data_IF_864373110099
#
_entry.id   IF_864373110099
#
_cell.length_a   1.000
_cell.length_b   1.000
_cell.length_c   1.000
_cell.angle_alpha   90.00
_cell.angle_beta   90.00
_cell.angle_gamma   90.00
#
_symmetry.space_group_name_H-M   'P 1'
#
loop_
_entity.id
_entity.type
_entity.pdbx_description
1 polymer ?
#
# COMPACT_ATOMS: atom_id res chain seq x y z
N UNK A 1 3.01 0.02 -1.98
CA UNK A 1 1.89 -0.11 -1.75
C UNK A 1 1.33 0.34 -0.76
N UNK A 2 2.52 0.90 0.65
CA UNK A 2 1.74 1.57 1.50
C UNK A 2 2.32 3.40 1.04
N UNK A 3 3.47 3.46 0.48
CA UNK A 3 3.65 4.88 -0.24
C UNK A 3 2.27 4.42 -1.28
N UNK A 4 1.59 3.67 -0.87
CA UNK A 4 -0.40 4.14 -1.83
C UNK A 4 -0.91 4.04 -0.89
N UNK A 5 -0.73 3.65 0.35
CA UNK A 5 -1.67 4.15 1.64
C UNK A 5 -1.45 4.68 2.97
N UNK A 6 -0.15 5.30 2.81
CA UNK A 6 -0.29 5.80 3.60
C UNK A 6 0.75 7.46 3.62
N UNK A 7 0.31 8.35 2.97
CA UNK A 7 0.35 10.01 2.58
C UNK A 7 1.31 10.98 3.38
N UNK A 8 2.03 12.23 3.33
CA UNK A 8 1.97 12.96 3.88
C UNK A 8 0.78 13.60 3.76
N UNK A 9 0.38 14.10 4.86
CA UNK A 9 -0.71 15.08 4.98
C UNK A 9 -0.85 16.12 4.03
N UNK A 10 -1.16 15.97 2.53
CA UNK A 10 -1.46 17.31 1.94
C UNK A 10 -2.98 17.15 1.75
N UNK A 11 -3.66 18.50 1.73
CA UNK A 11 -5.28 18.86 1.42
C UNK A 11 -5.63 18.18 0.17
N UNK A 12 -6.30 17.22 -0.60
CA UNK A 12 -6.80 17.10 -1.97
C UNK A 12 -6.74 17.42 -3.04
N UNK A 13 -6.05 18.69 -2.84
CA UNK A 13 -6.06 19.83 -3.55
C UNK A 13 -4.89 21.19 -3.36
N UNK A 14 -4.19 20.70 -3.42
CA UNK A 14 -2.48 21.77 -3.20
C UNK A 14 -2.04 22.11 -4.72
N UNK A 15 -1.65 23.23 -5.06
CA UNK A 15 -1.08 23.97 -6.00
C UNK A 15 -1.66 23.11 -7.14
N UNK A 16 -1.05 22.26 -8.36
CA UNK A 16 -1.61 22.21 -9.73
C UNK A 16 -2.86 21.30 -9.54
N UNK A 17 -2.94 20.40 -8.28
CA UNK A 17 -4.44 19.41 -8.21
C UNK A 17 -5.87 20.93 -7.85
N UNK A 18 -5.25 22.03 -7.63
CA UNK A 18 -6.79 22.79 -7.81
C UNK A 18 -7.26 22.90 -9.48
N UNK A 19 -6.63 22.79 -9.96
CA UNK A 19 -7.38 22.62 -11.66
C UNK A 19 -8.25 21.83 -12.00
N UNK A 20 -7.62 21.22 -11.24
CA UNK A 20 -9.10 19.30 -11.41
C UNK A 20 -9.80 19.81 -10.31
N UNK A 21 -9.99 20.55 -9.06
CA UNK A 21 -11.05 20.39 -8.58
C UNK A 21 -12.79 20.67 -9.15
N UNK A 22 -13.55 20.03 -8.65
CA UNK A 22 -14.96 20.21 -9.37
C UNK A 22 -15.41 19.74 -10.42
N UNK A 23 -14.34 19.83 -11.25
CA UNK A 23 -14.10 19.18 -12.71
C UNK A 23 -14.80 17.93 -13.31
N UNK A 24 -15.89 17.55 -13.89
CA UNK A 24 -16.02 16.44 -14.73
C UNK A 24 -14.84 16.48 -16.10
N UNK A 25 -14.18 15.20 -15.79
CA UNK A 25 -13.20 14.84 -16.55
C UNK A 25 -13.74 14.17 -18.35
N UNK A 26 -13.23 14.20 -19.50
CA UNK A 26 -13.27 12.99 -19.63
C UNK A 26 -12.44 11.92 -19.56
N UNK A 27 -12.60 11.09 -20.42
CA UNK A 27 -11.35 9.90 -20.10
C UNK A 27 -10.30 9.92 -19.96
N UNK A 28 -9.50 10.37 -21.19
CA UNK A 28 -8.16 10.61 -20.85
C UNK A 28 -7.75 11.84 -20.44
N UNK A 29 -8.44 12.79 -20.17
CA UNK A 29 -8.12 13.97 -19.12
C UNK A 29 -7.81 13.00 -17.30
N UNK A 30 -9.11 12.27 -17.34
CA UNK A 30 -8.88 11.40 -15.61
C UNK A 30 -7.71 10.43 -15.68
N UNK A 31 -7.23 9.90 -16.53
CA UNK A 31 -5.97 9.22 -16.90
C UNK A 31 -4.75 9.76 -16.67
N UNK A 32 -4.83 11.16 -16.84
CA UNK A 32 -3.84 11.76 -16.95
C UNK A 32 -3.66 12.70 -15.35
N UNK A 33 -4.69 12.82 -14.67
CA UNK A 33 -5.23 13.43 -13.40
C UNK A 33 -4.17 11.90 -12.74
N UNK A 34 -4.45 10.68 -12.67
CA UNK A 34 -4.31 9.29 -11.93
C UNK A 34 -2.63 9.46 -11.77
N UNK A 35 -2.37 10.13 -13.14
CA UNK A 35 -0.93 9.72 -13.11
C UNK A 35 -0.25 10.68 -12.76
N UNK A 36 -0.71 11.86 -12.84
CA UNK A 36 0.20 13.48 -11.76
C UNK A 36 -0.11 12.72 -10.55
N UNK A 37 -1.10 12.78 -10.09
CA UNK A 37 -1.70 12.25 -8.74
C UNK A 37 -0.79 11.03 -8.06
N UNK A 38 -0.40 10.14 -8.68
CA UNK A 38 0.56 9.06 -8.45
C UNK A 38 1.93 9.47 -8.43
N UNK A 39 2.16 10.23 -9.67
CA UNK A 39 3.57 10.78 -9.26
C UNK A 39 4.06 11.89 -8.08
N UNK A 40 2.83 12.43 -7.95
CA UNK A 40 3.37 13.44 -6.43
C UNK A 40 3.44 12.87 -5.17
N UNK A 41 2.78 11.93 -4.92
CA UNK A 41 2.19 11.04 -3.75
C UNK A 41 2.84 9.62 -3.45
N UNK A 42 3.28 9.08 -4.92
CA UNK A 42 3.52 7.78 -4.75
C UNK A 42 5.28 7.08 -5.63
N UNK A 43 5.87 8.05 -5.50
CA UNK A 43 7.31 8.04 -5.95
C UNK A 43 7.63 6.61 -5.84
N UNK A 44 7.43 5.72 -5.18
CA UNK A 44 8.21 4.42 -5.61
C UNK A 44 7.32 3.28 -5.98
N UNK A 45 6.28 3.66 -5.68
CA UNK A 45 5.07 3.12 -6.82
C UNK A 45 5.41 3.68 -8.50
N UNK A 46 5.55 4.95 -8.59
CA UNK A 46 5.73 5.15 -9.92
C UNK A 46 6.58 5.08 -10.34
N UNK A 47 7.73 5.03 -9.75
CA UNK A 47 9.00 4.20 -10.24
C UNK A 47 9.27 3.33 -10.50
N UNK A 48 8.55 1.97 -9.61
CA UNK A 48 8.35 0.82 -10.15
C UNK A 48 7.41 0.09 -11.77
N UNK A 49 6.52 0.94 -11.14
CA UNK A 49 5.67 0.87 -12.77
C UNK A 49 6.19 1.17 -14.12
N UNK A 50 7.36 1.96 -14.38
CA UNK A 50 7.88 1.78 -15.31
C UNK A 50 7.86 0.94 -16.24
N UNK A 51 8.20 -0.17 -15.70
CA UNK A 51 8.15 -1.51 -16.78
C UNK A 51 6.89 -2.21 -17.29
N UNK A 52 5.66 -1.59 -16.62
CA UNK A 52 4.35 -1.97 -17.01
C UNK A 52 3.94 -1.27 -18.05
N UNK A 53 3.03 -1.90 -18.93
CA UNK A 53 2.64 -2.07 -20.43
C UNK A 53 1.99 -0.36 -19.65
N UNK A 54 1.39 0.51 -21.04
CA UNK A 54 1.04 1.72 -20.51
C UNK A 54 -0.28 1.57 -20.25
N UNK A 55 -1.42 0.95 -20.70
CA UNK A 55 -2.43 0.57 -20.41
C UNK A 55 -2.92 0.25 -19.00
N UNK A 56 -1.20 -1.15 -18.58
CA UNK A 56 -1.59 -1.44 -17.25
C UNK A 56 -1.63 -0.42 -16.47
N UNK A 57 -0.09 -0.13 -16.65
CA UNK A 57 0.18 1.90 -15.26
C UNK A 57 -1.13 2.28 -15.50
N UNK A 58 -1.74 3.10 -16.62
CA UNK A 58 -2.64 3.72 -16.58
C UNK A 58 -4.09 3.51 -15.43
N UNK A 59 -4.39 1.81 -15.72
CA UNK A 59 -4.70 1.64 -14.83
C UNK A 59 -4.64 1.04 -13.28
N UNK A 60 -3.38 0.66 -12.73
CA UNK A 60 -2.87 1.17 -11.98
C UNK A 60 -2.97 2.14 -10.93
N UNK A 61 -2.99 3.35 -11.64
CA UNK A 61 -2.88 4.56 -11.40
C UNK A 61 -4.40 5.00 -10.89
N UNK A 62 -5.54 4.54 -11.76
CA UNK A 62 -6.62 5.26 -11.48
C UNK A 62 -7.43 4.04 -10.33
N UNK A 63 -6.54 2.77 -9.80
CA UNK A 63 -6.60 2.46 -8.29
C UNK A 63 -6.42 2.93 -7.60
N UNK A 64 -4.82 3.62 -7.98
CA UNK A 64 -4.34 4.67 -6.83
C UNK A 64 -5.08 5.91 -6.57
N UNK A 65 -5.16 6.29 -7.41
CA UNK A 65 -6.56 7.22 -6.89
C UNK A 65 -7.66 7.18 -6.19
N UNK A 66 -8.58 6.20 -6.42
CA UNK A 66 -9.66 5.91 -5.38
C UNK A 66 -9.06 5.49 -3.77
N UNK A 67 -7.72 5.02 -3.78
CA UNK A 67 -7.13 4.62 -2.50
C UNK A 67 -6.68 5.59 -1.66
N UNK A 68 -6.44 6.72 -2.43
CA UNK A 68 -5.39 7.73 -2.06
C UNK A 68 -7.39 8.47 -2.05
N UNK A 69 -8.19 8.87 -2.36
CA UNK A 69 -9.39 9.49 -1.87
C UNK A 69 -10.19 9.05 -0.82
N UNK A 70 -9.86 7.51 -0.80
CA UNK A 70 -10.97 6.98 0.31
C UNK A 70 -9.93 7.22 1.93
N UNK A 71 -8.92 7.13 1.93
CA UNK A 71 -7.82 7.77 2.76
C UNK A 71 -7.96 8.68 3.46
N UNK A 72 -7.78 10.36 1.93
CA UNK A 72 -8.07 11.29 2.70
C UNK A 72 -9.58 11.59 3.10
N UNK A 73 -10.55 10.67 2.71
CA UNK A 73 -11.87 11.22 3.07
C UNK A 73 -12.20 11.04 4.26
N UNK A 74 -11.17 10.22 4.91
CA UNK A 74 -11.54 9.60 6.40
C UNK A 74 -10.54 10.71 7.38
N UNK A 75 -9.58 10.87 6.98
CA UNK A 75 -8.60 11.90 7.84
C UNK A 75 -9.26 13.37 7.99
N UNK A 76 -10.41 13.60 7.70
CA UNK A 76 -11.22 15.07 8.04
C UNK A 76 -11.71 14.70 9.20
N UNK A 77 -11.32 16.29 9.99
CA UNK A 77 -11.53 16.16 11.43
C UNK A 77 -13.02 15.98 12.11
N UNK A 78 -14.02 15.58 11.55
CA UNK A 78 -15.22 14.56 11.45
C UNK A 78 -15.29 13.68 12.10
N UNK A 79 -14.25 12.69 12.31
CA UNK A 79 -13.78 11.41 12.04
C UNK A 79 -13.58 10.86 13.58
N UNK A 80 -13.31 12.11 14.98
CA UNK A 80 -13.58 11.11 16.08
C UNK A 80 -14.40 10.63 16.87
N UNK A 81 -15.87 10.64 15.85
CA UNK A 81 -16.87 9.78 17.24
C UNK A 81 -17.52 8.71 16.29
N UNK A 82 -17.75 7.83 16.88
CA UNK A 82 -18.17 6.63 16.48
C UNK A 82 -19.87 7.09 15.36
N UNK A 83 -20.12 7.78 15.39
CA UNK A 83 -21.40 8.51 14.50
C UNK A 83 -20.74 9.31 13.19
N UNK A 84 -19.58 9.73 13.33
CA UNK A 84 -18.77 10.44 12.45
C UNK A 84 -18.07 9.19 11.50
N UNK A 85 -17.59 8.57 12.03
CA UNK A 85 -16.69 7.37 11.47
C UNK A 85 -17.64 6.34 10.53
N UNK A 86 -19.04 5.79 11.07
CA UNK A 86 -20.28 5.08 10.48
C UNK A 86 -20.65 5.99 8.99
N UNK A 87 -21.18 7.65 9.66
CA UNK A 87 -21.15 8.07 8.28
C UNK A 87 -20.29 8.38 7.51
N UNK A 88 -19.06 8.27 7.41
CA UNK A 88 -17.94 8.32 6.22
C UNK A 88 -17.75 6.83 5.70
N UNK A 89 -18.14 5.86 6.46
CA UNK A 89 -17.94 4.54 6.01
C UNK A 89 -19.00 4.24 4.75
N UNK A 90 -20.47 4.91 5.48
CA UNK A 90 -21.40 4.33 4.38
C UNK A 90 -21.19 5.65 2.88
N UNK A 91 -20.43 6.77 3.40
CA UNK A 91 -20.39 7.38 2.19
C UNK A 91 -19.41 6.85 1.33
N UNK A 92 -18.36 6.45 1.59
CA UNK A 92 -17.63 5.82 0.94
C UNK A 92 -18.35 4.47 -0.04
N UNK A 93 -19.19 3.50 0.85
CA UNK A 93 -19.87 2.56 0.17
C UNK A 93 -20.82 2.59 -0.84
N UNK A 94 -21.26 4.17 -0.13
CA UNK A 94 -22.06 4.87 -1.43
C UNK A 94 -21.62 5.18 -2.81
N UNK A 95 -20.49 5.97 -2.65
CA UNK A 95 -19.81 5.86 -3.61
C UNK A 95 -18.47 5.07 -4.45
N UNK A 96 -18.60 4.17 -3.30
CA UNK A 96 -17.98 2.76 -4.33
C UNK A 96 -19.44 2.29 -5.51
N UNK A 97 -20.73 2.34 -4.74
CA UNK A 97 -21.58 1.67 -5.42
C UNK A 97 -22.06 2.91 -6.59
N UNK A 98 -21.82 4.02 -6.51
CA UNK A 98 -21.89 4.95 -7.76
C UNK A 98 -20.99 4.90 -8.69
N UNK A 99 -19.65 4.33 -8.38
CA UNK A 99 -18.44 4.11 -9.01
C UNK A 99 -18.33 2.52 -10.31
N UNK A 100 -19.25 1.90 -9.44
CA UNK A 100 -19.84 0.40 -10.15
C UNK A 100 -20.72 0.85 -11.08
N UNK A 101 -21.80 1.80 -10.55
CA UNK A 101 -23.06 1.88 -11.63
C UNK A 101 -22.89 2.78 -12.40
N UNK A 102 -24.16 3.54 -13.50
CA UNK A 102 -24.32 4.67 -14.19
C UNK A 102 -24.24 6.01 -13.68
N UNK A 103 -24.16 6.18 -12.40
CA UNK A 103 -24.54 7.83 -11.89
C UNK A 103 -23.68 8.60 -12.25
N UNK A 104 -23.94 9.52 -12.35
CA UNK A 104 -22.85 10.97 -12.74
C UNK A 104 -22.02 11.05 -11.32
N UNK A 105 -20.65 11.15 -11.35
CA UNK A 105 -19.60 11.50 -10.44
C UNK A 105 -18.98 12.96 -10.46
N UNK A 106 -19.00 14.07 -10.19
CA UNK A 106 -17.84 14.64 -10.43
C UNK A 106 -16.44 14.45 -9.32
N UNK A 107 -16.37 13.64 -9.53
CA UNK A 107 -14.75 12.51 -9.40
C UNK A 107 -13.33 13.01 -10.45
N UNK A 108 -12.56 13.20 -10.27
CA UNK A 108 -11.34 13.64 -11.34
C UNK A 108 -11.09 12.17 -11.93
N UNK A 109 -11.09 11.46 -11.46
CA UNK A 109 -10.52 9.80 -11.12
C UNK A 109 -11.68 8.85 -11.78
N UNK A 110 -13.20 9.78 -11.68
CA UNK A 110 -13.81 8.78 -11.82
C UNK A 110 -14.44 7.92 -12.81
N UNK A 111 -14.35 8.40 -14.23
CA UNK A 111 -14.21 7.83 -15.45
C UNK A 111 -13.01 6.59 -15.74
N UNK A 112 -11.56 6.83 -15.68
CA UNK A 112 -10.20 6.48 -15.37
C UNK A 112 -10.48 5.13 -14.71
N UNK A 113 -11.10 5.33 -12.94
CA UNK A 113 -11.57 4.36 -12.32
C UNK A 113 -12.33 3.13 -12.75
N UNK A 114 -14.04 3.99 -13.76
CA UNK A 114 -14.92 3.18 -14.11
C UNK A 114 -14.46 1.68 -15.29
N UNK A 115 -13.82 2.25 -15.97
CA UNK A 115 -12.97 1.93 -17.18
C UNK A 115 -12.25 0.98 -16.66
N UNK A 116 -11.25 0.90 -15.51
CA UNK A 116 -10.44 0.08 -15.31
C UNK A 116 -10.85 -1.22 -14.44
N UNK A 117 -12.03 -0.61 -13.68
CA UNK A 117 -12.86 -1.65 -12.77
C UNK A 117 -13.15 -2.92 -13.60
N UNK A 118 -13.77 -2.42 -15.21
CA UNK A 118 -14.95 -3.10 -16.25
C UNK A 118 -13.92 -3.60 -16.95
N UNK A 119 -12.88 -2.95 -17.21
CA UNK A 119 -11.75 -3.76 -18.13
C UNK A 119 -11.09 -4.74 -17.63
N UNK A 120 -10.52 -4.77 -16.03
CA UNK A 120 -10.22 -6.02 -15.58
C UNK A 120 -10.91 -6.69 -14.49
N UNK A 121 -12.42 -6.69 -14.86
CA UNK A 121 -13.10 -7.28 -14.32
C UNK A 121 -12.72 -7.49 -12.55
N UNK A 122 -12.59 -5.95 -12.56
CA UNK A 122 -12.42 -6.01 -10.46
C UNK A 122 -13.48 -6.00 -9.93
N UNK A 123 -13.53 -6.73 -8.67
CA UNK A 123 -14.88 -6.91 -8.12
C UNK A 123 -14.99 -6.43 -7.20
N UNK A 124 -16.08 -5.36 -6.89
CA UNK A 124 -16.64 -4.29 -5.71
C UNK A 124 -16.31 -5.18 -4.33
N UNK A 125 -16.25 -6.45 -4.10
CA UNK A 125 -15.76 -6.77 -2.95
C UNK A 125 -14.42 -6.24 -2.70
N UNK A 126 -13.75 -6.47 -3.15
CA UNK A 126 -11.96 -5.88 -2.87
C UNK A 126 -12.13 -4.51 -2.35
N UNK A 127 -12.67 -3.75 -2.97
CA UNK A 127 -13.00 -2.28 -2.48
C UNK A 127 -13.54 -2.31 -1.36
N UNK A 128 -14.27 -2.93 -0.87
CA UNK A 128 -15.33 -2.94 0.30
C UNK A 128 -14.76 -3.35 1.00
N UNK A 129 -14.06 -4.37 1.11
CA UNK A 129 -12.76 -4.95 2.22
C UNK A 129 -11.39 -3.80 2.63
N UNK A 130 -11.15 -2.94 1.36
CA UNK A 130 -10.45 -2.12 1.71
C UNK A 130 -10.77 -1.12 2.47
N UNK A 131 -11.82 -0.29 2.12
CA UNK A 131 -12.57 0.53 2.87
C UNK A 131 -13.02 0.21 4.29
N UNK A 132 -12.92 -1.23 4.83
CA UNK A 132 -13.19 -1.41 5.95
C UNK A 132 -11.94 -1.22 6.58
N UNK A 133 -10.87 -1.78 5.87
CA UNK A 133 -9.40 -1.62 6.68
C UNK A 133 -8.89 -0.35 6.58
N UNK A 134 -9.84 0.96 6.00
CA UNK A 134 -9.05 2.08 6.01
C UNK A 134 -10.22 2.55 7.18
N UNK A 135 -11.18 2.34 7.34
CA UNK A 135 -11.71 2.24 8.87
C UNK A 135 -11.17 1.96 10.04
N UNK A 136 -10.30 0.86 10.02
CA UNK A 136 -9.36 0.48 11.38
C UNK A 136 -8.50 1.76 11.45
N UNK A 137 -8.20 2.21 11.05
CA UNK A 137 -7.30 3.66 11.34
C UNK A 137 -7.98 4.75 11.44
N UNK A 138 -9.20 4.88 11.81
CA UNK A 138 -9.79 6.02 12.62
C UNK A 138 -9.68 6.22 14.09
N UNK A 139 -8.96 6.87 14.38
CA UNK A 139 -8.94 7.11 15.86
C UNK A 139 -7.84 6.22 16.41
N UNK A 140 -7.43 6.03 17.69
CA UNK A 140 -6.44 5.54 18.29
C UNK A 140 -6.19 4.13 17.54
N UNK A 141 -5.13 3.27 17.56
CA UNK A 141 -5.14 1.94 17.09
C UNK A 141 -4.20 1.30 17.93
N UNK A 142 -4.54 0.12 18.92
CA UNK A 142 -4.00 -0.66 19.42
C UNK A 142 -4.20 -2.31 18.58
N UNK A 143 -2.97 -2.48 18.45
CA UNK A 143 -3.45 -4.10 18.03
C UNK A 143 -3.09 -5.29 18.88
N UNK A 144 -3.94 -6.20 19.33
CA UNK A 144 -3.33 -7.03 20.19
C UNK A 144 -2.64 -8.42 20.08
N UNK A 145 -2.84 -8.68 18.65
CA UNK A 145 -1.91 -10.14 18.59
C UNK A 145 -1.60 -9.76 17.37
N UNK A 146 -1.19 -10.79 16.59
CA UNK A 146 -0.70 -10.95 15.22
C UNK A 146 -1.96 -11.23 14.42
N UNK A 147 -3.19 -12.07 15.09
CA UNK A 147 -4.06 -12.35 13.95
C UNK A 147 -5.04 -11.25 13.79
N UNK A 148 -5.39 -10.32 14.55
CA UNK A 148 -4.90 -8.71 14.06
C UNK A 148 -4.90 -7.83 13.08
N UNK A 149 -3.53 -7.98 13.50
CA UNK A 149 -2.20 -7.37 12.97
C UNK A 149 -2.00 -7.80 11.05
N UNK A 150 -2.75 -9.16 11.09
CA UNK A 150 -2.67 -9.74 10.02
C UNK A 150 -4.04 -9.72 9.01
N UNK A 151 -5.32 -9.05 10.21
CA UNK A 151 -6.61 -8.85 9.41
C UNK A 151 -6.46 -7.36 8.87
N UNK A 152 -5.35 -6.69 9.06
CA UNK A 152 -5.84 -5.29 9.54
C UNK A 152 -5.03 -5.51 7.54
N UNK A 153 -3.80 -6.04 7.87
CA UNK A 153 -2.96 -5.80 6.97
C UNK A 153 -3.56 -6.65 5.57
N UNK A 154 -4.31 -7.34 5.93
CA UNK A 154 -5.31 -7.92 4.52
C UNK A 154 -6.01 -7.26 3.81
N UNK A 155 -6.66 -6.45 4.78
CA UNK A 155 -8.16 -5.39 4.21
C UNK A 155 -6.96 -3.92 3.42
N UNK A 156 -6.09 -3.31 4.11
CA UNK A 156 -5.59 -2.30 3.83
C UNK A 156 -4.21 -2.46 2.68
N UNK A 157 -3.60 -3.54 2.39
CA UNK A 157 -2.68 -3.77 1.75
C UNK A 157 -2.95 -5.64 0.63
N UNK A 158 -3.19 -6.23 1.34
CA UNK A 158 -3.39 -7.82 0.43
C UNK A 158 -4.65 -7.55 -0.90
N UNK A 159 -5.62 -6.88 -0.23
CA UNK A 159 -6.64 -6.59 -1.11
C UNK A 159 -6.21 -6.01 -2.16
N UNK A 160 -5.47 -4.61 -2.21
CA UNK A 160 -4.85 -4.20 -3.06
C UNK A 160 -3.91 -5.03 -4.08
N UNK A 161 -2.63 -5.74 -3.49
CA UNK A 161 -2.35 -7.12 -3.98
C UNK A 161 -3.31 -7.83 -5.38
N UNK A 162 -4.77 -8.01 -4.34
CA UNK A 162 -5.24 -9.04 -5.31
C UNK A 162 -6.15 -7.43 -6.27
N UNK A 163 -6.26 -7.01 -6.69
CA UNK A 163 -6.47 -5.58 -7.33
C UNK A 163 -6.02 -5.52 -8.63
N UNK A 164 -4.29 -5.75 -7.65
CA UNK A 164 -3.19 -5.35 -9.08
C UNK A 164 -2.37 -6.54 -9.67
N UNK A 165 -2.98 -7.39 -9.21
CA UNK A 165 -2.96 -9.14 -9.81
C UNK A 165 -3.83 -9.16 -11.23
N UNK A 166 -5.04 -8.71 -10.69
CA UNK A 166 -6.37 -8.43 -11.63
C UNK A 166 -5.70 -7.86 -13.20
N UNK A 167 -4.86 -6.67 -12.70
CA UNK A 167 -4.42 -5.70 -14.07
C UNK A 167 -3.11 -6.20 -14.39
N UNK A 168 -1.87 -7.04 -13.80
CA UNK A 168 -1.39 -7.46 -13.88
C UNK A 168 -1.05 -8.92 -14.68
N UNK A 169 -2.22 -8.71 -15.11
CA UNK A 169 -2.86 -10.28 -16.12
C UNK A 169 -2.47 -11.67 -15.03
N UNK A 170 -3.00 -11.88 -13.79
CA UNK A 170 -2.85 -13.54 -13.07
C UNK A 170 -3.45 -14.41 -13.93
N UNK A 171 -1.95 -15.17 -14.52
CA UNK A 171 -2.62 -16.40 -15.36
C UNK A 171 -3.25 -17.85 -14.07
N UNK A 172 -2.90 -17.39 -13.39
CA UNK A 172 -3.46 -18.93 -12.23
C UNK A 172 -3.66 -18.02 -10.75
N UNK A 173 -5.06 -19.43 -10.72
CA UNK A 173 -5.76 -18.38 -8.99
C UNK A 173 -4.66 -19.21 -8.06
N UNK A 174 -3.81 -19.70 -7.98
CA UNK A 174 -3.01 -20.05 -6.86
C UNK A 174 -2.15 -18.57 -6.68
N UNK A 175 -1.85 -17.87 -7.80
CA UNK A 175 -1.40 -16.54 -7.71
C UNK A 175 -1.56 -15.46 -6.78
N UNK A 176 -2.98 -15.97 -6.63
CA UNK A 176 -3.78 -14.71 -5.45
C UNK A 176 -3.28 -14.60 -4.32
N UNK A 177 -2.65 -16.41 -3.78
CA UNK A 177 -2.62 -16.29 -2.24
C UNK A 177 -1.10 -15.38 -2.35
N UNK A 178 -0.22 -15.77 -3.20
CA UNK A 178 1.05 -15.00 -3.45
C UNK A 178 0.96 -13.67 -3.71
N UNK A 179 -0.28 -13.03 -3.94
CA UNK A 179 -0.44 -11.40 -4.51
C UNK A 179 -1.08 -10.87 -2.45
N UNK A 180 -1.33 -11.79 -1.61
CA UNK A 180 -1.94 -11.53 -0.53
C UNK A 180 -0.49 -11.28 0.27
N UNK A 181 -0.11 -12.32 0.10
CA UNK A 181 1.45 -12.61 0.50
C UNK A 181 2.42 -11.36 0.50
N UNK A 182 2.54 -11.35 -0.79
CA UNK A 182 2.81 -9.91 -1.24
C UNK A 182 3.13 -8.46 -0.32
N UNK A 183 1.16 -8.33 -0.56
CA UNK A 183 0.37 -7.21 0.36
C UNK A 183 0.88 -7.16 1.93
N UNK A 184 1.06 -8.10 2.29
CA UNK A 184 1.11 -8.40 3.75
C UNK A 184 2.25 -7.62 3.99
N UNK A 185 3.68 -8.40 3.71
CA UNK A 185 5.20 -8.42 3.18
C UNK A 185 5.32 -6.47 3.36
N UNK A 186 4.68 -5.85 2.15
CA UNK A 186 5.12 -4.56 2.22
C UNK A 186 4.33 -4.36 3.12
N UNK A 187 2.73 -4.54 3.68
CA UNK A 187 1.98 -3.55 5.43
C UNK A 187 3.16 -3.19 5.99
N UNK A 188 3.71 -4.82 6.38
CA UNK A 188 4.50 -4.90 7.63
C UNK A 188 5.67 -4.06 7.92
N UNK A 189 6.51 -3.82 6.32
CA UNK A 189 7.92 -3.23 6.06
C UNK A 189 7.15 -1.65 6.74
N UNK A 190 5.96 -1.17 5.76
CA UNK A 190 5.63 0.28 6.71
C UNK A 190 5.38 0.30 7.97
N UNK A 191 4.60 -0.57 8.67
CA UNK A 191 4.15 -0.72 9.96
C UNK A 191 6.12 -0.40 10.84
N UNK A 192 6.94 -1.08 10.26
CA UNK A 192 8.40 -0.94 11.35
C UNK A 192 9.03 -0.14 10.47
N UNK A 193 8.62 0.71 9.51
CA UNK A 193 9.81 2.06 9.23
C UNK A 193 8.66 3.24 9.68
N UNK A 194 7.67 3.33 9.86
CA UNK A 194 6.44 4.20 10.37
C UNK A 194 6.53 4.39 11.72
N UNK A 195 7.15 3.66 12.47
CA UNK A 195 6.37 3.70 13.70
C UNK A 195 6.52 4.69 15.10
N UNK A 196 7.30 5.90 14.51
CA UNK A 196 7.27 7.28 14.65
C UNK A 196 6.10 8.22 14.80
N UNK A 197 5.95 8.34 13.10
CA UNK A 197 4.65 8.72 12.73
C UNK A 197 3.39 8.31 13.37
N UNK A 198 3.58 6.80 13.50
CA UNK A 198 2.33 6.30 14.38
C UNK A 198 2.05 6.56 15.53
N UNK A 199 3.04 6.51 16.34
CA UNK A 199 2.99 6.91 17.78
C UNK A 199 2.71 8.15 18.15
N UNK A 200 3.19 9.08 16.95
CA UNK A 200 2.40 10.72 17.04
C UNK A 200 0.80 11.19 16.55
N UNK A 201 0.47 9.58 16.01
CA UNK A 201 -1.25 9.74 15.64
C UNK A 201 -1.82 8.79 16.59
N UNK A 202 -1.00 8.84 17.83
CA UNK A 202 -1.76 7.40 18.64
C UNK A 202 -1.73 6.36 18.14
N UNK A 203 -1.67 5.78 17.31
CA UNK A 203 -1.64 4.38 16.75
C UNK A 203 -0.42 3.85 16.91
N UNK A 204 -0.72 2.49 17.20
CA UNK A 204 0.41 1.26 17.65
C UNK A 204 0.01 0.34 16.87
N UNK A 205 0.33 0.01 15.39
CA UNK A 205 -0.01 -1.46 14.71
C UNK A 205 0.95 -2.74 15.06
N UNK A 206 2.29 -2.43 16.27
CA UNK A 206 2.93 -3.69 16.66
C UNK A 206 1.67 -4.43 17.78
N UNK A 207 1.81 -5.53 17.65
CA UNK A 207 1.38 -6.56 18.58
C UNK A 207 1.81 -6.39 20.04
N UNK A 208 0.54 -6.14 20.69
CA UNK A 208 0.85 -5.89 22.26
C UNK A 208 1.45 -7.70 22.84
N UNK A 209 0.51 -8.16 22.34
CA UNK A 209 1.53 -9.84 22.84
C UNK A 209 2.42 -10.12 22.90
N UNK A 210 3.02 -9.49 21.16
CA UNK A 210 4.37 -9.79 21.13
C UNK A 210 5.43 -8.88 22.04
N UNK A 211 5.03 -7.02 21.91
CA UNK A 211 5.64 -6.44 22.60
C UNK A 211 5.98 -6.81 24.00
N UNK A 212 5.18 -7.46 24.19
CA UNK A 212 4.92 -8.30 25.65
C UNK A 212 6.38 -9.00 26.09
N UNK A 213 5.99 -10.00 25.27
CA UNK A 213 7.11 -11.54 25.06
C UNK A 213 8.38 -10.57 24.99
N UNK A 214 8.79 -9.58 23.91
CA UNK A 214 10.48 -8.82 24.18
C UNK A 214 10.77 -7.94 25.55
N UNK A 215 9.40 -8.00 26.30
CA UNK A 215 10.12 -7.20 27.58
C UNK A 215 9.60 -5.53 27.31
N UNK A 216 8.96 -5.24 26.27
CA UNK A 216 8.17 -4.09 25.24
C UNK A 216 6.77 -3.49 26.03
N UNK A 217 6.90 -2.09 26.10
CA UNK A 217 5.35 -1.64 26.87
C UNK A 217 4.91 -0.66 25.58
N UNK A 218 3.91 -0.18 25.55
CA UNK A 218 3.50 0.77 25.21
C UNK A 218 4.35 2.63 25.27
N UNK A 219 4.65 2.39 26.85
CA UNK A 219 5.13 3.16 27.45
C UNK A 219 6.94 3.57 27.02
N UNK A 220 7.41 2.00 27.07
CA UNK A 220 8.87 2.03 25.95
C UNK A 220 9.22 2.64 25.08
N UNK A 221 7.78 2.33 24.12
CA UNK A 221 8.05 2.91 22.17
C UNK A 221 7.43 4.43 22.70
N UNK A 222 7.13 5.03 23.98
CA UNK A 222 6.85 6.14 23.37
C UNK A 222 7.96 6.77 23.85
N UNK A 223 8.75 6.28 24.97
CA UNK A 223 10.25 6.71 25.15
C UNK A 223 11.36 6.85 23.78
N UNK A 224 11.05 6.32 23.04
CA UNK A 224 11.86 6.04 21.74
C UNK A 224 13.30 5.76 21.94
N UNK A 225 13.28 4.48 22.97
CA UNK A 225 14.93 4.28 22.80
C UNK A 225 14.93 3.02 22.02
N UNK A 226 15.91 2.72 21.03
CA UNK A 226 16.24 1.75 20.74
C UNK A 226 17.41 0.86 21.17
N UNK A 227 16.75 0.07 22.32
CA UNK A 227 17.67 -0.97 23.03
C UNK A 227 17.86 -2.35 22.69
N UNK A 228 18.53 -2.83 23.67
CA UNK A 228 18.39 -4.60 22.89
C UNK A 228 17.02 -5.06 22.84
N UNK A 229 16.21 -4.95 23.46
CA UNK A 229 15.06 -5.61 23.62
C UNK A 229 14.22 -5.25 22.29
N UNK A 230 13.77 -3.69 22.65
CA UNK A 230 13.80 -3.46 20.55
C UNK A 230 14.45 -3.50 19.58
N UNK A 231 15.78 -3.93 19.37
CA UNK A 231 16.57 -4.28 18.45
C UNK A 231 16.02 -5.72 18.03
N UNK A 232 15.49 -6.29 18.97
CA UNK A 232 16.05 -8.12 18.79
C UNK A 232 14.12 -8.21 18.41
N UNK A 233 13.12 -7.43 18.98
CA UNK A 233 11.39 -7.65 18.28
C UNK A 233 12.04 -7.16 16.90
N UNK A 234 12.54 -5.99 16.66
CA UNK A 234 12.52 -5.20 15.56
C UNK A 234 13.22 -6.37 14.31
N UNK A 235 14.45 -7.02 14.45
CA UNK A 235 14.95 -8.45 13.44
C UNK A 235 13.67 -9.66 13.65
N UNK A 236 13.17 -9.95 14.61
CA UNK A 236 11.99 -10.89 14.79
C UNK A 236 10.82 -10.49 14.09
N UNK A 237 10.40 -9.14 13.71
CA UNK A 237 9.54 -8.20 12.85
C UNK A 237 9.85 -8.80 11.46
N UNK A 238 10.91 -7.99 11.11
CA UNK A 238 11.68 -7.96 10.19
C UNK A 238 12.05 -9.37 9.10
N UNK A 239 12.11 -10.51 9.79
CA UNK A 239 12.25 -11.50 9.43
C UNK A 239 11.06 -12.36 8.66
N UNK A 240 9.53 -11.59 9.54
CA UNK A 240 8.77 -12.15 9.23
C UNK A 240 7.76 -11.46 8.19
N UNK A 241 8.18 -10.36 7.91
CA UNK A 241 8.23 -9.79 6.53
C UNK A 241 9.01 -10.32 5.33
N UNK A 242 9.94 -10.21 5.76
CA UNK A 242 10.78 -11.11 4.71
C UNK A 242 10.83 -12.67 4.17
N UNK A 243 9.84 -13.49 5.36
CA UNK A 243 9.19 -14.93 5.02
C UNK A 243 8.11 -14.51 3.81
N UNK A 244 7.51 -13.72 4.44
CA UNK A 244 5.80 -12.59 3.43
C UNK A 244 7.19 -12.43 1.49
N UNK A 245 7.89 -11.85 1.64
CA UNK A 245 8.32 -11.23 0.32
C UNK A 245 8.75 -12.84 -0.23
N UNK A 246 9.75 -13.50 0.69
CA UNK A 246 9.93 -14.69 -0.03
C UNK A 246 9.18 -15.41 -0.69
N UNK A 247 7.65 -15.83 0.32
CA UNK A 247 6.62 -16.42 -0.32
C UNK A 247 5.44 -16.02 -1.30
N UNK A 248 5.63 -14.67 -1.45
CA UNK A 248 5.19 -13.76 -2.48
C UNK A 248 5.81 -13.79 -3.88
N UNK A 249 6.78 -13.37 -3.64
CA UNK A 249 7.72 -13.40 -4.34
C UNK A 249 7.46 -14.58 -6.13
N UNK A 250 7.69 -15.75 -5.36
CA UNK A 250 6.79 -17.30 -6.21
C UNK A 250 5.58 -16.98 -7.02
N UNK A 251 4.96 -15.80 -6.29
CA UNK A 251 4.02 -15.80 -7.53
C UNK A 251 4.13 -14.66 -8.70
N UNK A 252 5.72 -14.39 -8.93
CA UNK A 252 6.05 -13.51 -9.87
C UNK A 252 5.78 -14.17 -10.85
N UNK A 253 6.66 -15.33 -11.43
CA UNK A 253 6.28 -15.98 -12.54
C UNK A 253 4.65 -16.35 -13.50
N UNK A 254 3.54 -16.56 -12.30
CA UNK A 254 2.28 -16.00 -12.49
C UNK A 254 1.49 -15.21 -13.22
N UNK A 255 2.68 -14.06 -13.43
CA UNK A 255 1.96 -12.68 -14.14
C UNK A 255 2.41 -13.03 -15.44
N UNK A 256 1.45 -12.13 -16.47
CA UNK A 256 1.67 -11.65 -17.82
C UNK A 256 3.33 -11.20 -17.93
N UNK A 257 3.67 -11.86 -19.01
CA UNK A 257 4.80 -12.07 -19.40
C UNK A 257 5.18 -10.69 -20.42
N UNK A 258 4.47 -9.51 -19.80
CA UNK A 258 4.74 -8.20 -20.54
C UNK A 258 5.17 -7.05 -19.97
N UNK A 259 6.13 -7.30 -19.00
CA UNK A 259 6.94 -6.47 -18.50
C UNK A 259 5.89 -6.10 -16.98
N UNK A 260 5.15 -6.52 -16.27
CA UNK A 260 4.44 -7.01 -15.43
C UNK A 260 5.27 -7.74 -13.94
N UNK A 261 5.88 -9.12 -14.62
CA UNK A 261 6.91 -9.66 -14.06
C UNK A 261 7.80 -8.60 -13.29
N UNK A 262 8.61 -7.87 -14.24
CA UNK A 262 9.68 -6.95 -13.68
C UNK A 262 9.31 -5.65 -12.85
N UNK A 263 7.66 -5.10 -13.12
CA UNK A 263 7.00 -4.26 -12.10
C UNK A 263 7.21 -4.84 -10.87
N UNK A 264 6.78 -5.81 -10.68
CA UNK A 264 6.39 -6.30 -9.04
C UNK A 264 7.57 -7.06 -9.10
N UNK A 265 8.45 -7.66 -9.43
CA UNK A 265 10.10 -7.80 -8.82
C UNK A 265 10.52 -6.74 -8.38
N UNK A 266 10.30 -5.14 -9.23
CA UNK A 266 11.05 -3.96 -8.54
C UNK A 266 10.13 -3.45 -7.52
N UNK A 267 8.82 -3.96 -7.76
CA UNK A 267 8.33 -3.13 -6.22
C UNK A 267 9.05 -4.11 -4.70
N UNK A 268 8.72 -5.10 -5.16
CA UNK A 268 9.41 -6.22 -4.30
C UNK A 268 10.38 -5.94 -3.50
N UNK A 269 11.90 -6.04 -4.31
CA UNK A 269 12.91 -5.56 -4.38
C UNK A 269 13.08 -4.26 -3.43
N UNK A 270 12.22 -3.14 -3.77
CA UNK A 270 12.76 -1.92 -3.69
C UNK A 270 12.58 -1.60 -2.36
N UNK A 271 10.88 -2.07 -1.97
CA UNK A 271 10.37 -2.22 -0.66
C UNK A 271 10.74 -3.00 0.20
N UNK A 272 11.41 -4.21 0.30
CA UNK A 272 12.29 -5.32 0.87
C UNK A 272 13.68 -4.40 1.17
N UNK A 273 14.33 -3.59 0.18
CA UNK A 273 15.58 -2.80 0.61
C UNK A 273 15.08 -1.56 1.67
N UNK A 274 13.67 -1.42 1.90
CA UNK A 274 13.76 -0.58 3.59
C UNK A 274 14.10 -1.48 4.44
N UNK A 275 14.03 -2.79 5.00
CA UNK A 275 14.27 -3.59 5.63
C UNK A 275 15.13 -3.58 5.97
N UNK A 276 15.82 -3.49 4.72
CA UNK A 276 17.99 -3.77 5.04
C UNK A 276 18.50 -2.37 5.26
N UNK A 277 17.41 -0.78 5.44
CA UNK A 277 18.01 0.41 5.78
C UNK A 277 17.55 0.56 7.29
N UNK A 278 16.23 -0.45 7.69
CA UNK A 278 16.19 -0.27 9.12
C UNK A 278 17.02 -0.67 9.82
N UNK A 279 17.94 -2.12 9.23
CA UNK A 279 18.71 -2.87 10.00
C UNK A 279 20.28 -2.03 9.74
N UNK A 280 20.51 -1.07 8.64
CA UNK A 280 21.79 -0.24 8.87
C UNK A 280 21.44 0.85 9.78
N UNK A 281 20.33 1.40 10.01
CA UNK A 281 19.96 2.38 11.13
C UNK A 281 20.25 1.76 12.36
N UNK A 282 20.62 0.25 12.82
CA UNK A 282 20.40 -0.16 14.10
C UNK A 282 19.17 -0.55 14.58
N UNK A 283 18.44 -0.51 13.63
CA UNK A 283 16.49 -0.39 13.93
C UNK A 283 16.06 0.36 14.88
N UNK A 284 16.88 1.72 14.83
CA UNK A 284 16.45 3.02 15.33
C UNK A 284 15.27 3.78 14.39
N UNK A 285 13.90 3.61 14.32
CA UNK A 285 13.16 4.31 13.40
C UNK A 285 12.65 5.70 14.17
N UNK A 286 12.79 5.66 15.72
CA UNK A 286 12.66 6.81 16.39
C UNK A 286 12.92 7.74 16.13
N UNK A 287 14.13 8.29 15.22
CA UNK A 287 14.98 9.37 15.01
C UNK A 287 14.38 10.01 13.90
N UNK A 288 13.51 9.06 13.12
CA UNK A 288 13.00 9.61 11.94
C UNK A 288 12.73 8.25 10.74
N UNK A 289 11.94 8.42 10.14
CA UNK A 289 12.00 7.29 8.58
C UNK A 289 13.05 7.29 7.80
N UNK A 290 13.39 6.02 8.11
CA UNK A 290 14.34 5.83 6.93
C UNK A 290 13.90 5.29 5.11
N UNK A 291 14.74 5.69 4.82
CA UNK A 291 14.78 6.30 2.91
C UNK A 291 15.55 5.33 2.46
N UNK A 292 15.48 4.31 1.59
CA UNK A 292 16.01 4.06 0.27
C UNK A 292 16.98 5.14 -0.60
N UNK A 293 18.02 4.95 -0.70
CA UNK A 293 18.19 6.53 -1.69
C UNK A 293 18.64 5.61 -2.69
N UNK A 294 18.64 7.00 -3.71
CA UNK A 294 17.93 6.98 -5.19
C UNK A 294 19.01 5.81 -5.56
N UNK A 295 20.55 6.08 -5.06
CA UNK A 295 21.50 5.40 -6.00
C UNK A 295 21.06 3.77 -5.79
N UNK A 296 20.63 3.47 -4.27
CA UNK A 296 20.17 2.30 -4.02
C UNK A 296 19.48 1.66 -5.07
N UNK A 297 17.88 2.27 -4.60
CA UNK A 297 17.31 2.03 -5.65
C UNK A 297 17.47 1.60 -7.33
N UNK A 298 18.45 2.40 -7.74
CA UNK A 298 19.15 1.54 -8.82
C UNK A 298 19.77 0.41 -8.91
N UNK A 299 20.74 0.24 -7.99
CA UNK A 299 21.37 -1.13 -7.73
C UNK A 299 19.88 -1.97 -7.28
N UNK A 300 18.83 -1.91 -6.79
CA UNK A 300 17.85 -3.02 -6.13
C UNK A 300 17.24 -2.71 -7.43
N UNK A 301 17.66 -1.65 -8.70
CA UNK A 301 16.57 -2.32 -10.14
C UNK A 301 17.30 -2.84 -10.82
N UNK A 302 18.73 -2.99 -10.78
CA UNK A 302 19.27 -4.51 -11.38
C UNK A 302 19.05 -5.56 -11.07
N UNK A 303 19.35 -5.83 -9.43
CA UNK A 303 19.01 -6.92 -8.90
C UNK A 303 17.80 -7.81 -9.02
N UNK A 304 16.85 -6.75 -9.03
CA UNK A 304 15.35 -6.72 -9.54
C UNK A 304 15.24 -7.52 -10.76
N UNK A 305 15.85 -7.26 -11.97
CA UNK A 305 15.54 -7.50 -13.31
C UNK A 305 16.89 -8.83 -13.81
N UNK A 306 17.84 -9.20 -12.94
CA UNK A 306 18.52 -10.36 -13.11
C UNK A 306 17.62 -11.18 -12.05
N UNK A 307 16.69 -11.27 -11.05
CA UNK A 307 15.94 -12.17 -10.10
C UNK A 307 14.78 -12.33 -11.24
N UNK A 308 14.22 -11.50 -11.79
CA UNK A 308 13.08 -11.57 -13.01
C UNK A 308 13.61 -12.46 -13.98
N UNK A 309 14.69 -12.88 -14.86
CA UNK A 309 15.41 -13.41 -15.36
C UNK A 309 15.58 -15.20 -15.06
N UNK A 310 16.30 -15.01 -13.72
CA UNK A 310 16.03 -16.36 -13.35
C UNK A 310 15.10 -16.76 -12.93
N UNK A 311 13.91 -16.60 -12.49
CA UNK A 311 12.49 -16.88 -12.34
C UNK A 311 12.21 -17.59 -13.68
N UNK A 312 12.06 -16.43 -14.96
CA UNK A 312 12.05 -17.06 -16.07
C UNK A 312 12.76 -18.37 -16.36
N UNK A 313 14.29 -18.74 -16.02
CA UNK A 313 15.23 -20.13 -16.59
C UNK A 313 14.32 -20.88 -15.62
N UNK A 314 13.71 -20.32 -14.58
CA UNK A 314 13.40 -21.90 -13.92
C UNK A 314 12.15 -22.01 -13.65
N UNK A 315 11.33 -21.65 -14.13
CA UNK A 315 10.06 -21.94 -15.25
C UNK A 315 9.76 -22.85 -16.39
N UNK A 316 10.62 -22.93 -17.30
CA UNK A 316 10.76 -23.41 -18.59
C UNK A 316 11.45 -24.67 -17.67
#
# INVERSE_FOLDING_TARGET
>A
MADLLRFEKTPLFEGDDLQWAGRRLDLEKSFVYCRALTRAHARSFYFSSIALPAHKKDAAYAVYAFCRFADDLLDEDLLKTEEGQEASREKLRGLLGALYGSGDLNLPFAPAFRRTVSEYKIPAKLFEELIEGVCMDTGPVRIRDFEELYLYCYRVASVVGLIMSRIFGLEDERGNERAIEMGMAMQLTNILRDVKEDLEMDRIYLPAEELRRFGLSEESLRMGVADDSWRTFMRFQIERARLYYRSGETGIPLLAPDGSRLAVALMSTVYAGILDEIERAGCDVFKGRVHVSFSRKLRLAVRAFLKCRALKNAAR
#
